data_IF_665862075052
#
_entry.id   IF_665862075052
#
_cell.length_a   1.000
_cell.length_b   1.000
_cell.length_c   1.000
_cell.angle_alpha   90.00
_cell.angle_beta   90.00
_cell.angle_gamma   90.00
#
_symmetry.space_group_name_H-M   'P 1'
#
loop_
_entity.id
_entity.type
_entity.pdbx_description
1 polymer ?
#
# COMPACT_ATOMS: atom_id res chain seq x y z
N UNK A 1 19.51 -12.09 13.85
CA UNK A 1 17.84 -12.61 14.04
C UNK A 1 17.17 -11.13 13.28
N UNK A 2 17.37 -10.31 14.12
CA UNK A 2 16.38 -9.19 13.66
C UNK A 2 16.76 -8.46 12.05
N UNK A 3 17.94 -8.42 11.67
CA UNK A 3 18.51 -8.10 10.58
C UNK A 3 17.39 -8.31 9.39
N UNK A 4 17.98 -9.81 9.09
CA UNK A 4 17.20 -10.90 8.19
C UNK A 4 15.72 -10.75 8.41
N UNK A 5 14.94 -10.37 9.65
CA UNK A 5 13.42 -10.10 9.31
C UNK A 5 13.56 -9.27 8.92
N UNK A 6 14.20 -7.94 8.92
CA UNK A 6 14.02 -6.53 8.38
C UNK A 6 14.39 -6.59 6.83
N UNK A 7 15.05 -7.72 6.35
CA UNK A 7 15.19 -7.31 4.85
C UNK A 7 13.96 -8.44 4.62
N UNK A 8 13.38 -9.07 5.09
CA UNK A 8 11.80 -9.79 4.55
C UNK A 8 10.63 -9.28 4.58
N UNK A 9 10.48 -8.33 5.27
CA UNK A 9 9.55 -7.32 5.97
C UNK A 9 9.16 -5.99 5.18
N UNK A 10 9.81 -5.46 4.36
CA UNK A 10 9.93 -4.43 3.73
C UNK A 10 9.27 -5.00 2.23
N UNK A 11 9.87 -6.50 2.15
CA UNK A 11 9.81 -7.27 0.80
C UNK A 11 8.16 -7.58 1.18
N UNK A 12 7.50 -8.07 1.75
CA UNK A 12 6.21 -8.49 2.01
C UNK A 12 5.31 -7.52 2.02
N UNK A 13 5.35 -6.05 2.30
CA UNK A 13 4.70 -4.69 2.49
C UNK A 13 4.86 -4.69 0.71
N UNK A 14 5.89 -5.05 -0.26
CA UNK A 14 5.95 -4.07 -1.32
C UNK A 14 5.15 -4.88 -2.60
N UNK A 15 5.71 -6.70 -1.94
CA UNK A 15 4.65 -7.66 -2.70
C UNK A 15 3.22 -7.31 -2.61
N UNK A 16 2.63 -6.98 -0.99
CA UNK A 16 1.20 -6.71 -1.13
C UNK A 16 0.96 -5.27 -1.67
N UNK A 17 1.62 -4.69 -1.69
CA UNK A 17 1.05 -3.40 -2.45
C UNK A 17 1.30 -3.96 -4.26
N UNK A 18 1.83 -4.50 -4.72
CA UNK A 18 1.68 -4.71 -5.69
C UNK A 18 1.13 -5.76 -6.40
N UNK A 19 0.38 -6.67 -5.56
CA UNK A 19 -0.74 -7.77 -5.86
C UNK A 19 -2.09 -6.73 -5.33
N UNK A 20 -2.18 -6.16 -4.83
CA UNK A 20 -3.69 -5.35 -4.51
C UNK A 20 -3.47 -4.61 -5.98
N UNK A 21 -2.27 -3.85 -6.17
CA UNK A 21 -2.32 -3.17 -7.62
C UNK A 21 -3.04 -3.73 -8.24
N UNK A 22 -2.04 -4.99 -9.04
CA UNK A 22 -2.26 -5.53 -9.84
C UNK A 22 -3.79 -6.59 -10.17
N UNK A 23 -4.48 -6.90 -9.03
CA UNK A 23 -5.60 -7.06 -8.97
C UNK A 23 -6.61 -6.16 -9.00
N UNK A 24 -6.82 -5.03 -8.63
CA UNK A 24 -8.10 -4.30 -9.48
C UNK A 24 -7.22 -3.19 -10.31
N UNK A 25 -6.33 -2.58 -10.81
CA UNK A 25 -5.93 -2.29 -11.73
C UNK A 25 -6.01 -2.99 -13.23
N UNK A 26 -5.99 -3.92 -12.99
CA UNK A 26 -6.26 -5.11 -13.80
C UNK A 26 -7.76 -5.06 -14.41
N UNK A 27 -8.88 -4.65 -14.39
CA UNK A 27 -10.09 -4.71 -14.35
C UNK A 27 -10.74 -3.15 -13.89
N UNK A 28 -11.23 -2.77 -15.59
CA UNK A 28 -12.14 -1.28 -15.10
C UNK A 28 -13.53 -1.55 -14.17
N UNK A 29 -13.85 -2.73 -14.01
CA UNK A 29 -15.47 -3.03 -13.13
C UNK A 29 -14.59 -3.05 -12.01
N UNK A 30 -13.03 -3.79 -12.02
CA UNK A 30 -12.64 -3.91 -9.90
C UNK A 30 -12.25 -2.40 -9.36
N UNK A 31 -11.69 -1.31 -10.85
CA UNK A 31 -11.57 -0.13 -10.70
C UNK A 31 -12.62 0.92 -9.80
N UNK A 32 -13.75 0.61 -10.74
CA UNK A 32 -14.94 1.40 -10.18
C UNK A 32 -16.11 0.88 -8.51
N UNK A 33 -15.78 -0.53 -8.58
CA UNK A 33 -16.00 -1.17 -7.20
C UNK A 33 -15.03 -0.34 -6.05
N UNK A 34 -14.16 -0.30 -6.49
CA UNK A 34 -12.92 0.22 -5.26
C UNK A 34 -13.72 1.74 -5.09
N UNK A 35 -13.74 2.19 -5.92
CA UNK A 35 -14.09 3.78 -5.50
C UNK A 35 -15.79 3.77 -4.96
N UNK A 36 -16.77 2.91 -5.75
CA UNK A 36 -17.78 2.86 -4.71
C UNK A 36 -17.36 2.33 -3.09
N UNK A 37 -16.64 1.87 -2.97
CA UNK A 37 -16.41 1.45 -1.56
C UNK A 37 -15.69 2.58 -0.81
N UNK A 38 -14.75 3.83 -1.80
CA UNK A 38 -14.45 4.15 -1.41
C UNK A 38 -15.37 5.58 -0.68
N UNK A 39 -16.31 5.60 -1.13
CA UNK A 39 -17.30 6.62 -1.82
C UNK A 39 -18.24 6.07 -0.24
N UNK A 40 -18.19 5.50 0.03
CA UNK A 40 -19.35 4.40 1.36
C UNK A 40 -18.44 5.06 2.33
N UNK A 41 -17.37 4.40 1.87
CA UNK A 41 -16.22 4.97 3.44
C UNK A 41 -16.43 6.03 3.85
N UNK A 42 -16.78 7.12 3.01
CA UNK A 42 -16.29 8.53 2.88
C UNK A 42 -14.82 8.87 2.78
N UNK A 43 -14.13 8.06 2.06
CA UNK A 43 -12.33 7.99 2.29
C UNK A 43 -12.47 8.58 0.77
N UNK A 44 -11.62 9.62 0.92
CA UNK A 44 -11.05 10.77 -0.42
C UNK A 44 -10.47 9.39 -1.32
N UNK A 45 -11.52 9.79 -2.78
CA UNK A 45 -11.32 8.69 -3.67
C UNK A 45 -9.89 8.52 -4.57
N UNK A 46 -8.81 7.67 -4.20
CA UNK A 46 -7.27 8.03 -4.89
C UNK A 46 -7.59 6.48 -5.49
N UNK A 47 -6.87 6.63 -6.65
CA UNK A 47 -6.19 5.60 -7.02
C UNK A 47 -5.23 5.00 -6.72
N UNK A 48 -4.84 3.66 -6.58
CA UNK A 48 -3.93 3.07 -5.98
C UNK A 48 -2.81 3.55 -6.82
N UNK A 49 -1.36 3.11 -6.67
CA UNK A 49 -0.23 3.43 -7.34
C UNK A 49 0.49 2.36 -7.12
N UNK A 50 1.14 2.26 -8.77
CA UNK A 50 1.91 1.24 -8.81
C UNK A 50 3.22 1.62 -8.53
N UNK A 51 3.91 0.50 -7.17
CA UNK A 51 5.27 0.36 -6.88
C UNK A 51 6.27 0.54 -8.26
N UNK A 52 6.90 1.06 -8.15
CA UNK A 52 8.26 1.39 -9.12
C UNK A 52 9.47 0.37 -8.32
N UNK A 53 10.23 -0.25 -9.78
CA UNK A 53 11.50 -0.83 -8.79
C UNK A 53 12.46 -0.05 -7.84
N UNK A 54 12.61 1.37 -8.10
CA UNK A 54 13.47 1.85 -7.66
C UNK A 54 13.43 3.50 -7.04
N UNK A 55 12.41 3.16 -6.68
CA UNK A 55 11.79 5.10 -5.89
C UNK A 55 11.33 5.02 -4.65
N UNK A 56 12.23 5.18 -3.40
CA UNK A 56 11.64 5.29 -1.91
C UNK A 56 10.75 5.96 -1.99
N UNK A 57 10.18 7.44 -3.20
CA UNK A 57 9.27 8.02 -2.96
C UNK A 57 8.06 7.62 -3.81
N UNK A 58 8.02 6.69 -4.14
CA UNK A 58 7.18 6.20 -4.47
C UNK A 58 6.53 5.07 -3.89
N UNK A 59 7.26 4.49 -3.01
CA UNK A 59 6.91 3.59 -2.01
C UNK A 59 6.63 4.19 -0.90
N UNK A 60 7.02 5.37 -0.52
CA UNK A 60 5.85 5.95 0.63
C UNK A 60 4.72 6.55 0.07
N UNK A 61 4.27 6.82 -1.08
CA UNK A 61 3.32 7.09 -1.53
C UNK A 61 2.03 6.15 -1.72
N UNK A 62 2.60 5.28 -1.73
CA UNK A 62 2.00 3.67 -2.19
C UNK A 62 1.57 3.02 -0.74
N UNK A 63 2.55 3.22 0.37
CA UNK A 63 2.12 2.61 1.97
C UNK A 63 1.11 3.66 2.28
N UNK A 64 1.58 5.34 1.66
CA UNK A 64 0.37 6.16 2.30
C UNK A 64 -1.08 5.96 1.79
N UNK A 65 -1.10 5.13 0.45
CA UNK A 65 -2.90 5.04 0.04
C UNK A 65 -2.88 4.00 0.41
N UNK A 66 -2.20 3.21 0.81
CA UNK A 66 -2.89 1.24 1.16
C UNK A 66 -3.47 2.00 2.52
N UNK A 67 -2.70 2.79 3.47
CA UNK A 67 -3.02 2.74 5.15
C UNK A 67 -4.39 3.62 4.88
N UNK A 68 -4.26 4.61 4.40
CA UNK A 68 -5.75 5.65 4.05
C UNK A 68 -6.84 4.67 3.81
N UNK A 69 -6.94 3.32 2.74
CA UNK A 69 -7.92 2.70 2.45
C UNK A 69 -8.22 1.61 3.15
N UNK A 70 -7.18 1.05 4.14
CA UNK A 70 -6.82 -0.31 4.45
C UNK A 70 -8.18 -0.38 5.00
N UNK A 71 -8.84 0.22 5.41
CA UNK A 71 -10.53 -0.99 5.59
C UNK A 71 -11.46 -1.24 4.91
N UNK A 72 -11.29 0.05 3.88
CA UNK A 72 -12.03 0.11 2.44
C UNK A 72 -11.50 -1.09 1.96
N UNK A 73 -10.21 -1.11 1.50
CA UNK A 73 -9.66 -2.69 0.90
C UNK A 73 -9.57 -3.97 1.89
N UNK A 74 -9.72 -4.16 3.07
CA UNK A 74 -10.36 -4.59 4.02
C UNK A 74 -11.62 -5.67 3.37
N UNK A 75 -12.27 -4.39 3.45
CA UNK A 75 -14.22 -4.80 3.21
C UNK A 75 -14.38 -4.82 1.63
N UNK A 76 -13.57 -4.49 0.80
CA UNK A 76 -13.66 -5.14 -0.54
C UNK A 76 -13.31 -6.44 -1.06
N UNK A 77 -11.84 -6.91 -0.07
CA UNK A 77 -11.57 -7.90 -0.57
C UNK A 77 -12.46 -9.45 0.32
N UNK A 78 -13.32 -8.62 1.18
CA UNK A 78 -14.09 -9.53 1.44
C UNK A 78 -15.07 -10.15 0.84
N UNK A 79 -15.46 -9.20 -0.06
CA UNK A 79 -16.80 -9.46 -1.07
C UNK A 79 -16.17 -10.07 -2.45
N UNK A 80 -14.48 -9.38 -2.58
CA UNK A 80 -13.57 -10.52 -3.58
C UNK A 80 -13.83 -11.57 -3.75
N UNK A 81 -13.47 -11.64 -2.55
CA UNK A 81 -13.36 -13.53 -2.08
C UNK A 81 -14.35 -14.76 -2.46
N UNK A 82 -15.47 -13.52 -2.20
CA UNK A 82 -16.49 -14.24 -2.82
C UNK A 82 -17.50 -14.73 -4.12
N UNK A 83 -17.25 -13.40 -4.68
CA UNK A 83 -17.24 -13.11 -5.82
C UNK A 83 -16.24 -14.17 -7.00
N UNK A 84 -14.80 -13.28 -6.92
CA UNK A 84 -13.72 -13.79 -8.40
C UNK A 84 -13.58 -15.21 -7.98
N UNK A 85 -13.27 -15.87 -6.67
CA UNK A 85 -12.81 -16.82 -6.21
C UNK A 85 -11.55 -16.97 -6.57
N UNK A 86 -10.64 -16.11 -6.63
CA UNK A 86 -9.19 -16.03 -7.28
C UNK A 86 -8.05 -16.39 -5.47
N UNK A 87 -7.70 -17.44 -5.76
CA UNK A 87 -6.49 -17.21 -4.24
C UNK A 87 -5.53 -16.06 -4.16
N UNK A 88 -5.47 -15.43 -5.11
CA UNK A 88 -4.77 -13.79 -4.84
C UNK A 88 -6.19 -12.82 -3.92
N UNK A 89 -7.12 -12.82 -4.23
CA UNK A 89 -8.13 -12.11 -3.18
C UNK A 89 -8.42 -12.68 -1.92
N UNK A 90 -7.77 -14.06 -1.64
CA UNK A 90 -8.11 -14.50 -0.26
C UNK A 90 -6.39 -14.13 0.26
N UNK A 91 -5.53 -14.23 -0.53
CA UNK A 91 -4.17 -13.98 -0.06
C UNK A 91 -3.79 -12.72 0.49
N UNK A 92 -4.25 -11.64 -0.03
CA UNK A 92 -4.45 -10.16 0.31
C UNK A 92 -5.46 -9.86 1.16
N UNK A 93 -6.44 -10.60 1.18
CA UNK A 93 -7.43 -10.36 2.32
C UNK A 93 -6.80 -10.96 4.07
N UNK A 94 -6.35 -12.20 3.77
CA UNK A 94 -5.49 -12.52 4.98
C UNK A 94 -4.56 -11.84 5.09
N UNK A 95 -3.66 -11.10 4.43
CA UNK A 95 -2.68 -9.68 4.66
C UNK A 95 -3.09 -8.48 5.04
N UNK A 96 -4.10 -8.34 4.72
CA UNK A 96 -5.01 -7.01 5.41
C UNK A 96 -5.80 -7.50 6.78
N UNK A 97 -6.08 -8.48 7.34
CA UNK A 97 -6.30 -9.60 8.27
C UNK A 97 -4.98 -9.47 9.35
N UNK A 98 -3.81 -9.32 9.04
CA UNK A 98 -2.60 -9.60 9.60
C UNK A 98 -2.26 -8.15 10.32
N UNK A 99 -2.73 -7.97 11.77
CA UNK A 99 -1.83 -6.75 12.35
C UNK A 99 -0.95 -6.80 12.47
N UNK A 100 0.06 -7.49 12.63
CA UNK A 100 1.68 -7.46 12.85
C UNK A 100 2.13 -6.80 11.11
N UNK A 101 1.47 -7.15 9.68
CA UNK A 101 1.36 -6.39 8.61
C UNK A 101 1.43 -5.12 8.76
N UNK A 102 -0.03 -4.68 9.10
CA UNK A 102 -0.72 -3.52 9.47
C UNK A 102 0.33 -2.32 10.32
N UNK A 103 0.78 -2.81 11.49
CA UNK A 103 2.18 -2.12 11.98
C UNK A 103 3.49 -2.09 11.23
N UNK A 104 3.57 -2.85 10.60
CA UNK A 104 4.92 -2.60 9.27
C UNK A 104 4.66 -1.57 8.33
N UNK A 105 3.61 -1.81 7.85
CA UNK A 105 2.87 -0.47 6.38
C UNK A 105 2.71 0.89 7.24
N UNK A 106 2.71 0.63 9.01
CA UNK A 106 2.71 2.02 10.07
C UNK A 106 4.08 2.44 9.94
N UNK A 107 4.97 1.08 10.18
CA UNK A 107 6.46 1.42 10.56
C UNK A 107 7.02 2.25 9.40
N UNK A 108 6.99 1.21 8.25
CA UNK A 108 7.34 2.02 6.92
C UNK A 108 6.60 3.33 6.29
N UNK A 109 5.67 4.06 6.93
CA UNK A 109 5.12 5.30 6.63
C UNK A 109 6.38 6.21 7.74
N UNK A 110 6.32 5.93 8.93
CA UNK A 110 7.24 6.99 9.92
C UNK A 110 8.70 6.90 8.98
N UNK A 111 8.92 5.64 8.73
CA UNK A 111 10.78 5.77 7.98
C UNK A 111 10.85 6.51 7.10
N UNK A 112 10.05 6.00 6.26
CA UNK A 112 10.10 6.85 4.64
C UNK A 112 9.54 8.34 4.98
N UNK A 113 9.02 8.60 5.74
CA UNK A 113 8.75 10.05 5.90
C UNK A 113 9.95 10.92 6.44
N UNK A 114 10.60 10.38 7.60
CA UNK A 114 11.74 10.63 7.77
C UNK A 114 12.72 10.79 6.86
N UNK A 115 12.97 9.91 6.26
CA UNK A 115 13.88 9.95 5.01
C UNK A 115 13.27 10.53 4.06
N UNK A 116 12.30 11.19 3.76
CA UNK A 116 11.98 11.90 3.24
C UNK A 116 11.96 13.72 3.25
N UNK A 117 12.20 13.70 4.69
CA UNK A 117 12.70 15.07 5.03
C UNK A 117 13.88 15.19 5.12
N UNK A 118 14.58 14.28 5.38
CA UNK A 118 16.10 14.61 5.17
C UNK A 118 16.29 15.08 3.94
N UNK A 119 15.72 14.26 2.83
CA UNK A 119 16.01 15.01 1.20
C UNK A 119 15.48 15.64 1.01
N UNK A 120 14.20 16.29 1.42
CA UNK A 120 14.75 17.51 1.24
C UNK A 120 15.33 18.82 1.88
N UNK A 121 15.61 18.72 2.79
CA UNK A 121 16.67 19.24 3.63
C UNK A 121 18.22 19.00 2.99
N UNK A 122 18.45 18.26 2.32
CA UNK A 122 19.99 18.16 1.69
C UNK A 122 19.78 18.92 0.14
N UNK A 123 18.44 18.94 -0.20
CA UNK A 123 17.71 19.37 -1.70
C UNK A 123 18.22 20.51 -1.48
N UNK A 124 17.57 21.24 -0.35
CA UNK A 124 17.16 22.97 0.13
C UNK A 124 18.68 23.49 -0.06
N UNK A 125 20.03 22.32 0.31
CA UNK A 125 21.20 23.87 1.24
C UNK A 125 22.25 23.66 -0.25
N UNK A 126 21.79 22.78 -1.08
CA UNK A 126 22.56 22.58 -2.18
C UNK A 126 21.82 23.93 -3.22
N UNK A 127 20.90 24.34 -3.30
CA UNK A 127 20.12 25.26 -4.16
C UNK A 127 20.51 26.25 -4.00
N UNK A 128 21.30 26.48 -2.70
CA UNK A 128 21.80 27.85 -1.91
C UNK A 128 22.79 28.59 -1.30
N UNK A 129 23.75 27.69 -2.15
CA UNK A 129 25.15 27.32 -2.19
C UNK A 129 25.51 27.85 -3.85
#
# INVERSE_FOLDING_TARGET
VASKACEKLPSSCEHLIRIIYTYISGSAKKCAILREFQEFFNVESKKLLKLSNTRWLVLHKCVVRILENWDVLKSYFVLAVVEDKLKSAELILSNLNNDIIKAFFLFLKYALNFLNKYNTLFQSRLFNS
#
